data_IF_415617262216
#
_entry.id   IF_415617262216
#
_cell.length_a   1.000
_cell.length_b   1.000
_cell.length_c   1.000
_cell.angle_alpha   90.00
_cell.angle_beta   90.00
_cell.angle_gamma   90.00
#
_symmetry.space_group_name_H-M   'P 1'
#
loop_
_entity.id
_entity.type
_entity.pdbx_description
1 polymer ?
#
# COMPACT_ATOMS: atom_id res chain seq x y z
N UNK A 1 -17.19 -2.36 -9.59
CA UNK A 1 -16.27 -1.18 -9.14
C UNK A 1 -15.68 0.07 -9.91
N UNK A 2 -16.46 1.42 -9.07
CA UNK A 2 -15.81 2.32 -10.62
C UNK A 2 -14.35 2.60 -9.91
N UNK A 3 -13.45 3.36 -10.91
CA UNK A 3 -11.93 3.45 -10.80
C UNK A 3 -11.54 3.84 -8.77
N UNK A 4 -12.49 4.74 -8.67
CA UNK A 4 -12.61 5.73 -7.28
C UNK A 4 -13.27 4.53 -6.21
N UNK A 5 -14.02 3.48 -6.29
CA UNK A 5 -14.26 2.52 -5.18
C UNK A 5 -12.81 1.46 -5.08
N UNK A 6 -12.41 1.55 -6.01
CA UNK A 6 -11.39 0.27 -5.93
C UNK A 6 -10.09 1.19 -5.26
N UNK A 7 -9.48 2.17 -5.74
CA UNK A 7 -9.11 3.52 -4.44
C UNK A 7 -9.34 3.23 -3.31
N UNK A 8 -10.44 3.45 -2.90
CA UNK A 8 -11.14 3.20 -1.72
C UNK A 8 -10.61 1.78 -0.92
N UNK A 9 -11.22 0.63 -1.75
CA UNK A 9 -10.42 -0.89 -0.74
C UNK A 9 -9.10 -0.98 -0.87
N UNK A 10 -8.06 -0.55 -1.96
CA UNK A 10 -7.27 -0.06 -1.24
C UNK A 10 -6.70 0.40 -0.23
N UNK A 11 -6.81 1.68 -0.11
CA UNK A 11 -6.51 2.88 1.11
C UNK A 11 -7.19 1.73 2.29
N UNK A 12 -8.67 1.34 2.43
CA UNK A 12 -8.99 0.89 3.63
C UNK A 12 -8.30 -0.84 3.73
N UNK A 13 -7.77 -1.17 2.56
CA UNK A 13 -7.25 -2.39 3.11
C UNK A 13 -5.46 -2.24 3.39
N UNK A 14 -4.71 -1.15 3.04
CA UNK A 14 -3.75 -0.27 3.63
C UNK A 14 -3.88 0.17 4.90
N UNK A 15 -4.59 0.72 5.35
CA UNK A 15 -4.74 0.95 6.78
C UNK A 15 -5.15 -0.27 7.89
N UNK A 16 -6.20 -1.04 7.48
CA UNK A 16 -6.25 -2.41 8.21
C UNK A 16 -4.82 -2.77 8.71
N UNK A 17 -3.94 -3.51 7.21
CA UNK A 17 -3.21 -4.07 7.44
C UNK A 17 -1.84 -3.13 8.35
N UNK A 18 -2.06 -1.80 8.25
CA UNK A 18 -0.71 -1.29 9.04
C UNK A 18 -1.60 -1.25 10.75
N UNK A 19 -2.82 -1.02 10.78
CA UNK A 19 -3.41 -1.61 12.18
C UNK A 19 -3.19 -2.47 12.77
N UNK A 20 -2.80 -3.44 12.08
CA UNK A 20 -2.49 -5.37 12.62
C UNK A 20 -1.22 -5.11 12.93
N UNK A 21 -0.42 -4.78 11.81
CA UNK A 21 1.17 -4.18 12.30
C UNK A 21 1.67 -3.56 13.40
N UNK A 22 0.94 -2.88 13.99
CA UNK A 22 1.18 -2.17 14.82
C UNK A 22 0.30 -2.83 16.40
N UNK A 23 -0.60 -3.89 16.43
CA UNK A 23 -1.25 -4.27 17.19
C UNK A 23 -0.11 -5.05 18.38
N UNK A 24 -0.31 -4.76 19.66
CA UNK A 24 0.38 -5.08 20.65
C UNK A 24 0.33 -6.48 20.83
N UNK A 25 -1.14 -7.31 20.45
CA UNK A 25 -1.12 -8.62 20.76
C UNK A 25 -0.76 -9.30 19.51
N UNK A 26 -0.45 -8.68 18.04
CA UNK A 26 0.25 -8.90 17.58
C UNK A 26 2.10 -9.44 17.59
N UNK A 27 2.17 -7.83 17.82
CA UNK A 27 3.16 -7.64 18.45
C UNK A 27 3.95 -8.80 19.63
N UNK A 28 3.51 -8.76 20.26
CA UNK A 28 3.28 -10.33 21.61
C UNK A 28 3.72 -11.42 20.84
N UNK A 29 2.52 -11.95 19.84
CA UNK A 29 2.58 -13.19 19.31
C UNK A 29 3.59 -13.33 18.46
N UNK A 30 4.22 -12.56 17.75
CA UNK A 30 5.40 -13.06 17.18
C UNK A 30 6.87 -12.87 18.00
N UNK A 31 6.81 -11.83 18.93
CA UNK A 31 7.76 -11.80 20.01
C UNK A 31 8.01 -12.72 21.18
N UNK A 32 6.67 -13.92 21.42
CA UNK A 32 6.58 -15.31 21.65
C UNK A 32 7.58 -16.48 21.09
N UNK A 33 7.50 -16.08 19.51
CA UNK A 33 7.68 -17.00 18.73
C UNK A 33 6.32 -18.21 18.43
N UNK A 34 5.43 -17.71 18.68
CA UNK A 34 3.97 -18.64 18.99
C UNK A 34 3.94 -18.77 17.45
N UNK A 35 4.16 -18.20 16.78
CA UNK A 35 3.80 -18.41 15.16
C UNK A 35 5.62 -18.02 14.48
N UNK A 36 5.53 -18.40 13.27
CA UNK A 36 6.89 -18.46 12.16
C UNK A 36 6.47 -16.76 12.06
N UNK A 37 8.40 -16.51 12.44
CA UNK A 37 9.00 -15.16 12.51
C UNK A 37 8.51 -14.32 10.89
N UNK A 38 8.63 -15.42 10.14
CA UNK A 38 8.31 -14.75 9.12
C UNK A 38 6.78 -14.70 8.15
N UNK A 39 6.35 -14.39 9.63
CA UNK A 39 4.83 -13.69 9.59
C UNK A 39 5.17 -12.63 9.09
N UNK A 40 5.94 -11.69 10.15
CA UNK A 40 6.50 -10.36 10.96
C UNK A 40 6.66 -9.56 9.11
N UNK A 41 7.62 -10.51 8.54
CA UNK A 41 8.26 -9.57 6.93
C UNK A 41 7.15 -10.13 6.35
N UNK A 42 6.44 -10.81 5.64
CA UNK A 42 5.56 -10.61 4.92
C UNK A 42 4.51 -10.17 5.61
N UNK A 43 4.23 -9.55 6.13
CA UNK A 43 3.21 -8.15 6.88
C UNK A 43 3.90 -7.02 6.50
N UNK A 44 5.12 -6.72 6.69
CA UNK A 44 6.35 -5.94 6.36
C UNK A 44 5.92 -5.85 4.38
N UNK A 45 6.48 -6.77 3.78
CA UNK A 45 6.61 -6.60 2.40
C UNK A 45 4.77 -6.59 1.26
N UNK A 46 4.10 -6.93 2.20
CA UNK A 46 2.70 -6.41 2.00
C UNK A 46 2.31 -4.94 2.46
N UNK A 47 2.33 -4.75 3.03
CA UNK A 47 2.51 -3.13 3.27
C UNK A 47 3.07 -2.20 2.41
N UNK A 48 4.78 -2.79 1.93
CA UNK A 48 5.59 -2.44 1.10
C UNK A 48 4.57 -2.19 -0.22
N UNK A 49 4.03 -3.51 -0.44
CA UNK A 49 3.61 -2.91 -1.81
C UNK A 49 1.98 -2.65 -2.24
N UNK A 50 1.30 -2.94 -1.30
CA UNK A 50 0.16 -2.31 -1.31
C UNK A 50 1.02 -0.10 -1.15
N UNK A 51 1.97 0.25 -0.17
CA UNK A 51 2.08 1.54 -0.49
C UNK A 51 2.68 1.69 -1.89
N UNK A 52 3.38 1.15 -2.37
CA UNK A 52 3.69 1.44 -4.10
C UNK A 52 2.73 1.20 -4.92
N UNK A 53 1.66 0.30 -4.42
CA UNK A 53 0.68 0.03 -6.13
C UNK A 53 -0.63 1.74 -5.44
N UNK A 54 -0.63 2.48 -4.08
CA UNK A 54 -1.34 3.22 -3.69
C UNK A 54 -0.50 4.34 -4.56
N UNK A 55 0.89 4.62 -4.41
CA UNK A 55 2.09 5.70 -4.96
C UNK A 55 1.51 5.83 -6.66
N UNK A 56 1.30 4.78 -7.14
CA UNK A 56 0.86 4.41 -8.20
C UNK A 56 -0.24 5.24 -8.93
N UNK A 57 -1.44 5.17 -8.08
CA UNK A 57 -2.68 6.20 -8.70
C UNK A 57 -2.03 7.29 -8.40
N UNK A 58 -1.11 7.81 -8.41
CA UNK A 58 -1.32 9.66 -8.36
C UNK A 58 -1.69 9.43 -9.84
N UNK A 59 -2.16 10.54 -10.05
CA UNK A 59 -2.46 11.18 -11.37
C UNK A 59 -1.57 11.05 -12.70
N UNK A 60 -1.90 10.26 -13.62
CA UNK A 60 -0.62 10.60 -14.65
C UNK A 60 -0.83 11.87 -15.47
N UNK A 61 0.19 12.71 -15.05
CA UNK A 61 -0.02 13.93 -15.77
C UNK A 61 0.56 13.29 -17.01
N UNK A 62 -0.10 13.46 -17.69
CA UNK A 62 0.39 13.49 -19.48
C UNK A 62 0.63 14.66 -19.51
N UNK A 63 2.12 14.97 -19.51
CA UNK A 63 3.00 16.36 -20.40
C UNK A 63 2.18 16.20 -22.09
N UNK A 64 1.32 16.74 -22.16
CA UNK A 64 1.21 16.81 -23.75
C UNK A 64 2.35 17.94 -23.94
N UNK A 65 3.46 17.51 -24.63
CA UNK A 65 4.20 18.48 -25.18
C UNK A 65 3.53 19.31 -26.33
N UNK A 66 2.87 20.38 -26.72
CA UNK A 66 2.69 20.92 -27.82
C UNK A 66 3.67 21.29 -27.97
N UNK A 67 3.82 20.55 -29.21
CA UNK A 67 4.89 21.12 -29.98
C UNK A 67 3.81 22.00 -31.08
N UNK A 68 3.69 23.13 -30.64
CA UNK A 68 3.08 24.17 -31.55
C UNK A 68 4.06 25.18 -31.35
N UNK A 69 4.87 26.08 -32.45
CA UNK A 69 5.96 26.89 -32.43
C UNK A 69 7.32 26.26 -32.44
N UNK A 70 7.69 26.21 -33.16
CA UNK A 70 8.65 27.56 -33.65
C UNK A 70 8.64 27.62 -35.94
N UNK A 71 8.27 28.24 -36.60
CA UNK A 71 7.80 28.44 -37.85
C UNK A 71 8.69 27.91 -38.71
#
# INVERSE_FOLDING_TARGET
MLPIEILQEFNLCYLKIQTIAQDENWLLLIADKKIDPEAATHLADVLHYLGEAMGCVEEIVEVKFNQESES
#
